data_IF_033286505478
#
_entry.id   IF_033286505478
#
_cell.length_a   1.000
_cell.length_b   1.000
_cell.length_c   1.000
_cell.angle_alpha   90.00
_cell.angle_beta   90.00
_cell.angle_gamma   90.00
#
_symmetry.space_group_name_H-M   'P 1'
#
loop_
_entity.id
_entity.type
_entity.pdbx_description
1 polymer ?
#
# COMPACT_ATOMS: atom_id res chain seq x y z
N UNK A 1 -5.89 -47.37 -28.95
CA UNK A 1 -4.50 -47.59 -29.22
C UNK A 1 -3.95 -46.22 -29.72
N UNK A 2 -2.47 -46.29 -29.13
CA UNK A 2 -2.09 -46.56 -27.58
C UNK A 2 -1.66 -45.56 -26.91
N UNK A 3 -1.62 -45.61 -25.44
CA UNK A 3 -1.34 -46.06 -24.51
C UNK A 3 0.22 -45.85 -24.46
N UNK A 4 0.55 -45.73 -22.89
CA UNK A 4 2.18 -45.26 -22.32
C UNK A 4 2.94 -43.95 -22.03
N UNK A 5 2.71 -43.42 -21.23
CA UNK A 5 3.37 -43.39 -19.67
C UNK A 5 4.64 -43.34 -20.00
N UNK A 6 5.13 -42.48 -19.05
CA UNK A 6 6.14 -42.12 -18.08
C UNK A 6 6.48 -41.69 -16.91
N UNK A 7 7.31 -42.12 -15.71
CA UNK A 7 7.02 -41.95 -14.26
C UNK A 7 8.05 -41.79 -13.56
N UNK A 8 9.21 -41.06 -13.10
CA UNK A 8 9.75 -41.33 -11.95
C UNK A 8 9.97 -39.98 -11.44
N UNK A 9 9.82 -39.30 -10.09
CA UNK A 9 10.31 -40.28 -8.90
C UNK A 9 12.10 -40.12 -8.58
N UNK A 10 12.88 -39.58 -8.28
CA UNK A 10 13.38 -39.61 -7.10
C UNK A 10 13.65 -39.43 -5.81
N UNK A 11 14.55 -39.48 -5.19
CA UNK A 11 14.28 -39.23 -3.46
C UNK A 11 15.13 -38.77 -2.68
N UNK A 12 14.81 -37.58 -1.52
CA UNK A 12 14.73 -37.57 -0.27
C UNK A 12 16.30 -36.38 0.01
N UNK A 13 16.15 -36.29 1.47
CA UNK A 13 17.13 -35.10 1.49
C UNK A 13 16.44 -34.39 3.09
N UNK A 14 16.55 -35.21 4.24
CA UNK A 14 17.06 -34.94 5.91
C UNK A 14 18.07 -33.97 5.98
N UNK A 15 18.33 -33.19 6.91
CA UNK A 15 19.52 -32.88 7.31
C UNK A 15 19.34 -32.33 9.06
N UNK A 16 20.02 -32.50 9.78
CA UNK A 16 20.14 -32.76 11.62
C UNK A 16 21.30 -31.93 12.16
N UNK A 17 21.06 -31.17 12.96
CA UNK A 17 21.93 -30.42 13.78
C UNK A 17 21.29 -29.41 14.88
N UNK A 18 21.40 -29.14 16.04
CA UNK A 18 21.86 -29.74 17.33
C UNK A 18 22.64 -28.88 17.91
N UNK A 19 22.92 -28.34 19.19
CA UNK A 19 23.51 -27.18 20.09
C UNK A 19 22.50 -26.53 20.74
N UNK A 20 22.63 -26.12 21.61
CA UNK A 20 22.90 -26.61 23.10
C UNK A 20 24.44 -25.67 23.73
N UNK A 21 23.75 -24.95 24.95
CA UNK A 21 24.57 -24.82 26.08
C UNK A 21 23.69 -23.45 26.60
N UNK A 22 23.56 -24.23 28.19
CA UNK A 22 23.25 -23.19 29.29
C UNK A 22 24.90 -22.62 29.93
N UNK A 23 24.70 -21.57 30.49
CA UNK A 23 25.26 -21.35 32.27
C UNK A 23 24.96 -20.43 32.49
N UNK A 24 24.15 -20.15 33.61
CA UNK A 24 24.85 -20.31 35.11
C UNK A 24 26.03 -19.07 35.27
N UNK A 25 26.04 -17.83 35.97
CA UNK A 25 25.41 -17.74 37.42
C UNK A 25 26.00 -17.08 38.66
N UNK A 26 25.58 -16.39 39.39
CA UNK A 26 26.50 -15.35 40.75
C UNK A 26 26.68 -14.26 40.45
N UNK A 27 26.64 -12.96 41.30
CA UNK A 27 26.45 -12.88 42.51
C UNK A 27 27.73 -12.28 43.51
N UNK A 28 27.60 -11.35 44.38
CA UNK A 28 28.34 -10.79 45.18
C UNK A 28 29.52 -10.24 44.16
N UNK A 29 30.05 -8.44 44.45
CA UNK A 29 29.92 -7.72 45.73
C UNK A 29 30.48 -6.69 45.20
N UNK A 30 29.75 -5.54 46.03
CA UNK A 30 30.14 -4.96 47.19
C UNK A 30 31.70 -4.06 46.95
N UNK A 31 31.82 -2.83 46.59
CA UNK A 31 32.19 -2.37 46.99
C UNK A 31 32.35 -0.39 46.50
N UNK A 32 32.21 -0.03 47.64
CA UNK A 32 31.87 1.69 47.52
C UNK A 32 33.63 2.02 48.27
N UNK A 33 33.41 3.03 47.06
CA UNK A 33 34.56 4.50 47.21
C UNK A 33 34.81 5.39 46.03
N UNK A 34 34.87 6.69 45.88
CA UNK A 34 34.87 7.47 45.05
C UNK A 34 34.22 8.72 44.69
N UNK A 35 33.82 9.65 45.63
CA UNK A 35 33.23 10.77 45.45
C UNK A 35 33.99 11.90 44.75
N UNK A 36 33.85 12.21 43.50
CA UNK A 36 34.93 12.47 42.62
C UNK A 36 34.61 13.50 41.23
N UNK A 37 34.30 14.03 41.18
CA UNK A 37 34.62 15.15 39.93
C UNK A 37 33.27 15.34 38.90
N UNK A 38 32.69 16.09 38.93
CA UNK A 38 32.15 17.16 37.81
C UNK A 38 31.95 16.74 36.01
N UNK A 39 30.55 16.26 36.19
CA UNK A 39 30.34 17.20 35.07
C UNK A 39 31.15 17.78 33.73
N UNK A 40 31.22 17.08 32.89
CA UNK A 40 31.62 17.52 31.50
C UNK A 40 31.55 17.36 30.12
N UNK A 41 30.62 16.43 29.93
CA UNK A 41 30.18 15.77 28.56
C UNK A 41 28.78 15.34 28.05
N UNK A 42 27.64 16.15 28.74
CA UNK A 42 26.27 15.38 28.29
C UNK A 42 25.33 16.85 28.13
N UNK A 43 26.26 18.43 27.66
CA UNK A 43 25.43 19.38 27.25
C UNK A 43 25.10 20.31 26.53
N UNK A 44 25.49 19.57 25.61
CA UNK A 44 25.81 20.37 23.87
C UNK A 44 24.99 19.75 22.75
N UNK A 45 24.00 18.75 23.63
CA UNK A 45 23.22 18.21 22.34
C UNK A 45 21.49 18.95 23.24
N UNK A 46 21.30 18.99 24.23
CA UNK A 46 20.26 19.00 24.90
C UNK A 46 19.93 20.74 25.05
N UNK A 47 20.79 21.46 24.53
CA UNK A 47 20.44 22.67 24.57
C UNK A 47 19.79 23.57 23.14
N UNK A 48 19.88 22.88 22.47
CA UNK A 48 19.23 23.08 21.20
C UNK A 48 17.48 22.29 20.45
N UNK A 49 17.06 21.44 21.48
CA UNK A 49 15.92 20.60 21.31
C UNK A 49 14.94 21.66 21.81
N UNK A 50 14.91 22.99 22.76
CA UNK A 50 13.45 23.52 22.64
C UNK A 50 13.26 24.97 21.88
N UNK A 51 14.12 25.33 20.73
CA UNK A 51 13.46 26.14 19.69
C UNK A 51 13.00 25.08 18.52
N UNK A 52 13.42 24.21 18.13
CA UNK A 52 13.25 22.89 17.26
C UNK A 52 11.17 22.88 17.29
N UNK A 53 11.15 22.16 18.87
CA UNK A 53 9.43 22.14 18.61
C UNK A 53 8.67 23.65 18.77
N UNK A 54 9.07 24.93 19.29
CA UNK A 54 8.66 25.72 17.93
C UNK A 54 8.17 26.29 17.09
N UNK A 55 8.91 26.03 16.22
CA UNK A 55 8.98 26.16 15.40
C UNK A 55 7.91 25.01 14.25
N UNK A 56 7.95 24.24 14.59
CA UNK A 56 6.83 23.29 14.36
C UNK A 56 4.95 23.67 14.79
N UNK A 57 5.03 24.45 15.10
CA UNK A 57 3.61 24.64 15.85
C UNK A 57 3.35 26.24 14.72
N UNK A 58 3.95 26.30 13.90
CA UNK A 58 3.21 27.82 13.45
C UNK A 58 2.92 27.47 12.29
N UNK A 59 3.18 26.85 11.32
CA UNK A 59 2.58 25.76 10.11
C UNK A 59 0.99 25.47 9.90
N UNK A 60 0.18 25.78 10.89
CA UNK A 60 -0.88 24.63 10.96
C UNK A 60 -2.10 25.25 10.17
N UNK A 61 -2.33 26.19 9.85
CA UNK A 61 -3.33 27.20 9.36
C UNK A 61 -3.17 27.20 8.07
N UNK A 62 -3.54 26.07 7.06
CA UNK A 62 -3.91 26.27 5.72
C UNK A 62 -5.18 26.32 5.53
N UNK A 63 -5.90 27.66 4.75
CA UNK A 63 -7.18 28.10 4.63
C UNK A 63 -7.70 26.77 3.19
N UNK A 64 -8.94 26.56 3.95
CA UNK A 64 -9.42 25.24 2.43
C UNK A 64 -9.77 26.19 1.23
N UNK A 65 -8.23 25.98 1.04
CA UNK A 65 -8.27 26.62 -0.82
C UNK A 65 -8.81 25.92 -1.58
N UNK A 66 -10.28 26.51 -2.27
CA UNK A 66 -11.05 26.05 -3.16
C UNK A 66 -10.41 25.11 -3.91
N UNK A 67 -9.84 23.61 -4.62
CA UNK A 67 -9.09 23.16 -5.77
C UNK A 67 -10.12 23.57 -6.38
N UNK A 68 -9.71 24.55 -7.74
CA UNK A 68 -10.49 24.83 -8.79
C UNK A 68 -10.21 23.71 -9.51
N UNK A 69 -11.35 23.47 -10.75
CA UNK A 69 -11.58 22.25 -11.41
C UNK A 69 -10.26 22.18 -12.58
N UNK A 70 -9.42 21.40 -12.41
CA UNK A 70 -8.79 20.76 -13.38
C UNK A 70 -9.06 20.97 -14.76
N UNK A 71 -8.19 21.61 -16.16
CA UNK A 71 -8.27 21.88 -17.30
C UNK A 71 -8.48 20.26 -17.67
N UNK A 72 -9.91 19.75 -18.71
CA UNK A 72 -9.78 18.04 -18.79
C UNK A 72 -10.47 17.43 -17.52
N UNK A 73 -11.26 18.00 -16.77
CA UNK A 73 -11.64 17.09 -15.46
C UNK A 73 -12.64 15.97 -15.95
N UNK A 74 -12.69 14.85 -16.04
CA UNK A 74 -13.18 13.75 -16.02
C UNK A 74 -14.40 13.79 -15.04
N UNK A 75 -15.51 13.54 -15.80
CA UNK A 75 -16.83 13.48 -14.78
C UNK A 75 -16.96 12.25 -14.09
N UNK A 76 -17.38 12.06 -12.88
CA UNK A 76 -17.56 10.70 -11.52
C UNK A 76 -17.87 9.99 -12.65
N UNK A 77 -18.65 9.61 -13.52
CA UNK A 77 -18.71 8.43 -13.99
C UNK A 77 -18.01 8.10 -15.12
N UNK A 78 -16.96 8.77 -15.88
CA UNK A 78 -15.94 8.53 -16.10
C UNK A 78 -14.54 7.68 -15.62
N UNK A 79 -14.67 8.34 -14.20
CA UNK A 79 -13.63 7.92 -12.85
C UNK A 79 -14.49 6.72 -12.76
N UNK A 80 -14.93 6.70 -12.34
CA UNK A 80 -15.65 4.98 -11.72
C UNK A 80 -15.67 4.29 -12.63
N UNK A 81 -15.73 4.38 -14.12
CA UNK A 81 -15.84 3.42 -14.89
C UNK A 81 -14.34 3.08 -15.11
N UNK A 82 -13.38 3.78 -15.14
CA UNK A 82 -11.81 3.93 -14.89
C UNK A 82 -11.42 3.02 -13.95
N UNK A 83 -11.64 3.24 -12.40
CA UNK A 83 -11.34 2.64 -11.37
C UNK A 83 -11.74 1.25 -11.30
N UNK A 84 -13.15 0.80 -11.99
CA UNK A 84 -13.66 -0.39 -12.00
C UNK A 84 -12.76 -1.73 -12.53
N UNK A 85 -12.17 -0.81 -14.03
CA UNK A 85 -10.81 -1.69 -15.12
C UNK A 85 -10.08 -1.37 -14.43
N UNK A 86 -9.76 -0.69 -13.05
CA UNK A 86 -8.16 -0.93 -12.92
C UNK A 86 -7.90 -1.85 -11.34
N UNK A 87 -9.32 -2.14 -10.84
CA UNK A 87 -9.14 -2.61 -9.96
C UNK A 87 -9.39 -4.51 -10.53
N UNK A 88 -10.23 -4.58 -11.83
CA UNK A 88 -10.44 -5.81 -12.42
C UNK A 88 -9.15 -6.21 -12.80
N UNK A 89 -7.94 -5.07 -13.38
CA UNK A 89 -7.00 -5.66 -14.00
C UNK A 89 -5.69 -5.53 -12.69
N UNK A 90 -6.12 -5.39 -11.55
CA UNK A 90 -5.37 -5.85 -10.34
C UNK A 90 -5.61 -6.79 -9.92
N UNK A 91 -6.90 -7.71 -10.15
CA UNK A 91 -6.95 -8.85 -9.85
C UNK A 91 -6.90 -10.28 -10.46
N UNK A 92 -6.76 -9.56 -11.56
CA UNK A 92 -6.43 -10.23 -12.94
C UNK A 92 -4.95 -10.83 -12.65
N UNK A 93 -4.23 -9.59 -11.95
CA UNK A 93 -2.71 -9.74 -11.95
C UNK A 93 -2.01 -10.54 -10.82
N UNK A 94 -3.02 -10.38 -9.64
CA UNK A 94 -3.21 -10.84 -8.36
C UNK A 94 -3.48 -12.62 -8.35
N UNK A 95 -4.10 -13.10 -9.10
CA UNK A 95 -4.50 -14.20 -9.80
C UNK A 95 -3.38 -15.07 -10.72
N UNK A 96 -2.52 -13.91 -10.88
CA UNK A 96 -1.22 -14.20 -11.95
C UNK A 96 -0.13 -15.42 -11.24
N UNK A 97 0.37 -15.71 -11.98
CA UNK A 97 1.62 -16.49 -11.87
C UNK A 97 3.22 -15.79 -11.70
N UNK A 98 2.98 -14.51 -12.09
CA UNK A 98 3.90 -13.79 -12.55
C UNK A 98 4.59 -13.42 -11.22
N UNK A 99 5.66 -12.88 -11.06
CA UNK A 99 7.04 -12.42 -10.03
C UNK A 99 6.00 -10.68 -9.88
N UNK A 100 6.34 -10.35 -9.08
CA UNK A 100 6.10 -8.91 -8.48
C UNK A 100 6.40 -7.89 -9.37
N UNK A 101 7.51 -7.63 -10.01
CA UNK A 101 8.27 -6.83 -10.82
C UNK A 101 7.39 -7.09 -11.98
N UNK A 102 7.51 -7.90 -12.95
CA UNK A 102 6.58 -8.66 -13.94
C UNK A 102 5.24 -8.19 -13.57
N UNK A 103 4.08 -8.31 -12.70
CA UNK A 103 2.83 -8.03 -12.52
C UNK A 103 2.88 -6.64 -12.57
N UNK A 104 3.63 -5.66 -12.16
CA UNK A 104 3.65 -4.66 -12.31
C UNK A 104 4.00 -4.11 -13.31
N UNK A 105 4.79 -4.40 -13.84
CA UNK A 105 5.59 -3.91 -15.75
C UNK A 105 4.16 -4.29 -16.79
N UNK A 106 3.50 -5.29 -16.24
CA UNK A 106 2.41 -5.64 -17.03
C UNK A 106 0.84 -4.27 -16.92
N UNK A 107 0.48 -4.33 -15.41
CA UNK A 107 -0.22 -3.21 -14.65
C UNK A 107 -0.08 -2.07 -15.83
N UNK A 108 1.20 -1.72 -15.51
CA UNK A 108 1.65 -0.10 -15.98
C UNK A 108 0.96 0.02 -17.60
N UNK A 109 1.91 -1.13 -18.47
CA UNK A 109 1.29 -0.92 -19.90
C UNK A 109 -0.15 -1.22 -20.02
N UNK A 110 -0.81 -2.16 -19.15
CA UNK A 110 -2.06 -2.25 -19.42
C UNK A 110 -3.31 -1.46 -18.73
N UNK A 111 -2.85 -0.64 -17.91
CA UNK A 111 -3.37 0.95 -17.54
C UNK A 111 -3.55 1.59 -18.91
N UNK A 112 -2.24 1.72 -19.39
CA UNK A 112 -2.15 2.54 -20.36
C UNK A 112 -3.33 2.53 -21.32
N UNK A 113 -3.40 0.85 -21.84
CA UNK A 113 -3.93 1.01 -22.87
C UNK A 113 -5.62 0.66 -22.44
N UNK A 114 -5.76 0.71 -20.83
CA UNK A 114 -7.39 1.18 -20.52
C UNK A 114 -7.55 2.73 -21.14
N UNK A 115 -6.62 3.67 -20.92
CA UNK A 115 -6.84 5.07 -20.38
C UNK A 115 -7.24 5.23 -22.25
N UNK A 116 -6.21 4.79 -23.15
CA UNK A 116 -6.44 4.88 -24.53
C UNK A 116 -8.28 4.37 -24.90
N UNK A 117 -8.18 3.57 -24.64
CA UNK A 117 -9.57 2.83 -25.02
C UNK A 117 -10.69 3.57 -24.62
N UNK A 118 -10.97 4.21 -23.40
CA UNK A 118 -11.57 5.44 -22.64
C UNK A 118 -11.64 6.88 -23.10
N UNK A 119 -10.60 6.81 -24.09
CA UNK A 119 -10.12 8.41 -24.92
C UNK A 119 -9.91 9.17 -23.95
N UNK A 120 -9.51 8.56 -23.26
CA UNK A 120 -8.64 9.34 -22.37
C UNK A 120 -6.84 9.90 -22.09
N UNK A 121 -6.09 11.50 -21.73
CA UNK A 121 -5.42 11.16 -22.70
C UNK A 121 -3.97 10.45 -21.20
N UNK A 122 -3.05 10.12 -21.92
CA UNK A 122 -1.86 8.75 -21.51
C UNK A 122 -1.07 10.00 -21.19
N UNK A 123 -0.67 11.11 -21.66
CA UNK A 123 0.88 12.01 -21.82
C UNK A 123 0.88 12.51 -21.02
N UNK A 124 -0.49 13.59 -20.13
CA UNK A 124 -1.12 14.10 -19.33
C UNK A 124 -1.87 13.78 -18.72
N UNK A 125 -2.46 12.79 -17.45
CA UNK A 125 -3.31 11.94 -17.46
C UNK A 125 -4.10 12.73 -16.92
N UNK A 126 -5.22 13.08 -17.72
CA UNK A 126 -6.43 14.21 -17.17
C UNK A 126 -7.11 13.28 -16.01
N UNK A 127 -6.97 11.54 -15.94
CA UNK A 127 -7.20 10.49 -14.93
C UNK A 127 -6.58 10.97 -13.45
N UNK A 128 -5.50 11.31 -13.25
CA UNK A 128 -4.58 11.50 -11.91
C UNK A 128 -5.23 13.07 -11.63
N UNK A 129 -5.34 13.58 -12.18
CA UNK A 129 -5.76 15.34 -11.85
C UNK A 129 -7.24 15.24 -11.19
N UNK A 130 -8.29 14.36 -12.08
CA UNK A 130 -9.54 14.33 -11.78
C UNK A 130 -9.76 13.36 -10.66
N UNK A 131 -9.29 12.59 -10.13
CA UNK A 131 -8.88 11.60 -9.47
C UNK A 131 -8.19 12.31 -7.92
N UNK A 132 -7.33 13.23 -8.30
CA UNK A 132 -6.84 14.13 -7.20
C UNK A 132 -7.63 14.90 -6.47
N UNK A 133 -8.40 15.96 -7.96
CA UNK A 133 -9.41 16.73 -7.52
C UNK A 133 -10.34 16.08 -6.69
N UNK A 134 -10.72 15.13 -7.00
CA UNK A 134 -11.95 14.16 -6.38
C UNK A 134 -11.87 13.67 -4.89
N UNK A 135 -10.35 13.54 -4.90
CA UNK A 135 -9.36 13.24 -3.06
C UNK A 135 -9.63 14.61 -2.37
N UNK A 136 -10.59 15.85 -2.90
CA UNK A 136 -10.19 16.97 -1.97
C UNK A 136 -11.74 17.45 -1.79
N UNK A 137 -12.28 16.36 -2.46
CA UNK A 137 -13.99 16.92 -2.95
C UNK A 137 -14.61 15.72 -2.09
N UNK A 138 -14.83 15.08 -0.82
CA UNK A 138 -15.00 13.67 -0.26
C UNK A 138 -16.33 13.45 -0.66
N UNK A 139 -17.55 14.33 -0.83
CA UNK A 139 -18.73 13.93 -1.31
C UNK A 139 -18.52 13.15 -2.88
N UNK A 140 -18.15 13.75 -3.44
CA UNK A 140 -17.97 13.56 -5.05
C UNK A 140 -17.06 12.14 -5.06
N UNK A 141 -16.52 11.85 -3.99
CA UNK A 141 -15.42 10.63 -4.24
C UNK A 141 -16.08 9.03 -3.60
N UNK A 142 -17.12 9.85 -2.49
CA UNK A 142 -17.98 9.07 -1.92
C UNK A 142 -18.65 8.23 -2.54
N UNK A 143 -19.23 9.43 -3.53
CA UNK A 143 -20.19 8.97 -4.93
C UNK A 143 -19.70 8.08 -5.95
N UNK A 144 -18.29 8.46 -5.98
CA UNK A 144 -17.40 7.48 -7.38
C UNK A 144 -17.02 6.06 -6.56
N UNK A 145 -16.91 6.01 -5.40
CA UNK A 145 -16.91 4.35 -5.06
C UNK A 145 -18.33 3.86 -4.52
N UNK A 146 -19.11 4.13 -3.99
CA UNK A 146 -20.48 3.92 -4.01
C UNK A 146 -20.73 3.38 -5.98
N UNK A 147 -20.16 3.93 -6.44
CA UNK A 147 -20.68 3.34 -8.04
C UNK A 147 -19.67 2.27 -8.35
N UNK A 148 -18.36 2.63 -7.38
CA UNK A 148 -17.34 1.32 -8.29
C UNK A 148 -17.91 -0.05 -7.64
N UNK A 149 -18.15 0.29 -5.97
CA UNK A 149 -18.32 -1.03 -5.11
C UNK A 149 -20.12 -1.92 -5.81
N UNK A 150 -21.19 -0.79 -5.90
CA UNK A 150 -22.32 -1.62 -6.61
C UNK A 150 -21.73 -2.38 -7.63
N UNK A 151 -20.98 -1.73 -8.58
CA UNK A 151 -20.74 -2.52 -9.64
C UNK A 151 -20.05 -3.60 -10.13
N UNK A 152 -18.74 -3.89 -8.96
CA UNK A 152 -17.98 -4.83 -8.59
C UNK A 152 -19.17 -5.95 -8.01
N UNK A 153 -19.92 -5.18 -6.98
CA UNK A 153 -21.30 -6.33 -6.33
C UNK A 153 -21.69 -7.26 -7.41
N UNK A 154 -22.32 -6.23 -8.20
CA UNK A 154 -23.27 -6.65 -9.37
C UNK A 154 -23.02 -7.13 -10.53
N UNK A 155 -21.47 -7.62 -10.97
CA UNK A 155 -20.20 -8.35 -11.78
C UNK A 155 -20.60 -9.46 -10.96
N UNK A 156 -19.91 -9.72 -9.36
CA UNK A 156 -20.02 -10.87 -8.73
C UNK A 156 -21.34 -11.68 -8.62
N UNK A 157 -22.31 -11.21 -8.17
CA UNK A 157 -23.73 -11.58 -8.21
C UNK A 157 -24.01 -12.12 -9.74
N UNK A 158 -23.78 -11.33 -10.43
CA UNK A 158 -23.78 -12.22 -11.91
C UNK A 158 -22.74 -13.35 -12.08
N UNK A 159 -21.85 -13.48 -11.68
CA UNK A 159 -21.10 -14.76 -11.77
C UNK A 159 -21.16 -15.75 -10.77
N UNK A 160 -21.82 -15.29 -9.94
CA UNK A 160 -22.58 -16.47 -8.56
C UNK A 160 -21.88 -16.66 -7.39
N UNK A 161 -20.76 -15.44 -7.20
CA UNK A 161 -20.23 -15.22 -6.17
C UNK A 161 -21.14 -14.74 -4.72
N UNK A 162 -21.05 -15.89 -3.84
CA UNK A 162 -21.49 -15.82 -2.44
C UNK A 162 -21.30 -14.61 -1.45
N UNK A 163 -21.86 -13.11 -1.88
CA UNK A 163 -21.32 -12.11 -0.56
C UNK A 163 -21.79 -12.90 0.87
N UNK A 164 -20.67 -12.58 1.87
CA UNK A 164 -21.15 -13.14 3.20
C UNK A 164 -21.23 -12.03 3.76
N UNK A 165 -22.89 -12.37 4.20
CA UNK A 165 -23.37 -10.79 4.81
C UNK A 165 -22.49 -10.15 6.29
N UNK A 166 -22.30 -8.68 6.10
CA UNK A 166 -21.84 -8.37 7.21
C UNK A 166 -23.03 -7.88 7.89
N UNK A 167 -22.84 -8.98 9.14
CA UNK A 167 -23.52 -8.11 10.15
C UNK A 167 -22.86 -6.96 11.18
N UNK A 168 -23.96 -6.11 11.26
CA UNK A 168 -23.86 -5.21 12.29
C UNK A 168 -24.72 -5.06 13.10
#
# INVERSE_FOLDING_TARGET
MAQAAHQRREAGGQGTGTGGGRRHGGRGEGRSYGAGLFLGVNYLLTRFLPGLGLLLALGGCGRPEQVLPPPNLLSKQEVTSLLIQFHLLESRLEGSRLSPDSARALFLSQQLLVLQRHHVSTVDSAFERSYRYYSTHAKDLDEIYVGVIDSLEAMNKKMGGSTTPVHN
#
